data_IF_097777172522
#
_entry.id   IF_097777172522
#
_cell.length_a   1.000
_cell.length_b   1.000
_cell.length_c   1.000
_cell.angle_alpha   90.00
_cell.angle_beta   90.00
_cell.angle_gamma   90.00
#
_symmetry.space_group_name_H-M   'P 1'
#
loop_
_entity.id
_entity.type
_entity.pdbx_description
1 polymer ?
#
# COMPACT_ATOMS: atom_id res chain seq x y z
N UNK A 1 -18.22 7.17 -9.57
CA UNK A 1 -19.07 5.51 -9.68
C UNK A 1 -18.16 4.47 -9.10
N UNK A 2 -16.97 4.47 -8.30
CA UNK A 2 -16.79 4.26 -7.51
C UNK A 2 -17.06 4.19 -5.78
N UNK A 3 -17.06 5.58 -5.59
CA UNK A 3 -17.29 6.66 -4.24
C UNK A 3 -18.23 5.86 -3.05
N UNK A 4 -19.08 4.70 -3.83
CA UNK A 4 -20.02 3.79 -3.20
C UNK A 4 -18.93 2.58 -2.32
N UNK A 5 -17.65 2.49 -2.88
CA UNK A 5 -17.32 1.15 -2.26
C UNK A 5 -16.46 1.96 -0.58
N UNK A 6 -16.49 1.28 0.47
CA UNK A 6 -16.16 1.53 1.81
C UNK A 6 -14.90 0.49 2.08
N UNK A 7 -14.88 -0.45 1.18
CA UNK A 7 -13.59 -1.70 2.00
C UNK A 7 -13.24 -2.10 0.34
N UNK A 8 -11.72 -2.25 0.77
CA UNK A 8 -10.87 -2.95 -0.61
C UNK A 8 -11.78 -4.38 -1.11
N UNK A 9 -12.51 -5.59 -0.49
CA UNK A 9 -13.19 -6.40 -0.73
C UNK A 9 -14.22 -6.21 -1.65
N UNK A 10 -15.05 -4.91 -1.50
CA UNK A 10 -16.47 -5.24 -2.71
C UNK A 10 -15.74 -4.35 -3.78
N UNK A 11 -14.60 -3.69 -3.47
CA UNK A 11 -14.39 -3.17 -4.71
C UNK A 11 -13.24 -4.45 -5.78
N UNK A 12 -12.89 -5.21 -4.95
CA UNK A 12 -11.78 -6.27 -5.26
C UNK A 12 -13.43 -7.34 -6.07
N UNK A 13 -14.42 -7.71 -5.59
CA UNK A 13 -15.44 -8.13 -6.31
C UNK A 13 -15.95 -7.76 -7.47
N UNK A 14 -15.90 -6.69 -7.41
CA UNK A 14 -16.57 -5.27 -8.95
C UNK A 14 -15.51 -5.83 -9.72
N UNK A 15 -13.86 -5.48 -9.50
CA UNK A 15 -13.26 -5.78 -10.50
C UNK A 15 -13.04 -7.13 -11.00
N UNK A 16 -13.45 -7.95 -10.02
CA UNK A 16 -13.07 -9.55 -10.38
C UNK A 16 -14.09 -9.86 -11.38
N UNK A 17 -15.42 -9.42 -10.96
CA UNK A 17 -16.70 -9.69 -11.75
C UNK A 17 -16.66 -9.13 -13.47
N UNK A 18 -15.88 -7.75 -13.24
CA UNK A 18 -15.31 -7.05 -14.99
C UNK A 18 -14.51 -7.97 -15.55
N UNK A 19 -13.41 -8.77 -14.94
CA UNK A 19 -12.35 -10.33 -15.35
C UNK A 19 -13.66 -11.21 -15.93
N UNK A 20 -14.50 -11.44 -15.19
CA UNK A 20 -14.86 -12.58 -15.66
C UNK A 20 -16.42 -12.47 -16.97
N UNK A 21 -16.77 -11.11 -16.50
CA UNK A 21 -17.78 -10.62 -17.48
C UNK A 21 -16.73 -10.11 -19.13
N UNK A 22 -15.62 -10.21 -19.18
CA UNK A 22 -15.05 -9.59 -19.98
C UNK A 22 -15.22 -10.31 -21.31
N UNK A 23 -15.11 -12.46 -21.11
CA UNK A 23 -15.33 -13.07 -21.98
C UNK A 23 -13.82 -13.11 -22.50
N UNK A 24 -12.47 -12.45 -21.79
CA UNK A 24 -11.32 -13.02 -21.72
C UNK A 24 -10.78 -14.31 -21.61
N UNK A 25 -10.48 -15.32 -22.59
CA UNK A 25 -9.62 -16.76 -22.17
C UNK A 25 -9.16 -16.60 -20.61
N UNK A 26 -9.10 -17.84 -20.64
CA UNK A 26 -8.72 -18.05 -18.72
C UNK A 26 -7.36 -18.05 -18.60
N UNK A 27 -6.91 -18.39 -19.61
CA UNK A 27 -4.91 -18.14 -19.38
C UNK A 27 -4.73 -16.20 -19.45
N UNK A 28 -5.39 -15.55 -19.86
CA UNK A 28 -5.66 -14.20 -19.50
C UNK A 28 -6.23 -13.55 -18.50
N UNK A 29 -6.92 -14.21 -18.00
CA UNK A 29 -8.16 -13.74 -16.71
C UNK A 29 -7.12 -14.29 -15.31
N UNK A 30 -6.57 -15.16 -15.64
CA UNK A 30 -5.45 -15.44 -14.57
C UNK A 30 -4.44 -14.75 -13.64
N UNK A 31 -3.39 -14.13 -14.57
CA UNK A 31 -2.75 -12.98 -14.28
C UNK A 31 -3.68 -12.14 -13.23
N UNK A 32 -4.86 -11.29 -14.16
CA UNK A 32 -5.34 -10.40 -13.54
C UNK A 32 -5.79 -10.62 -12.33
N UNK A 33 -6.95 -11.90 -12.10
CA UNK A 33 -7.47 -12.30 -10.87
C UNK A 33 -6.45 -12.97 -9.89
N UNK A 34 -5.57 -13.65 -10.37
CA UNK A 34 -4.18 -13.55 -8.58
C UNK A 34 -3.54 -12.27 -8.26
N UNK A 35 -3.70 -11.35 -9.17
CA UNK A 35 -3.55 -9.57 -8.79
C UNK A 35 -4.44 -8.69 -8.21
N UNK A 36 -5.75 -8.81 -8.71
CA UNK A 36 -6.48 -8.15 -7.62
C UNK A 36 -6.67 -9.14 -6.34
N UNK A 37 -6.72 -10.43 -6.06
CA UNK A 37 -6.40 -11.54 -5.03
C UNK A 37 -5.70 -11.25 -4.15
N UNK A 38 -4.23 -10.48 -4.24
CA UNK A 38 -3.23 -9.66 -3.80
C UNK A 38 -3.64 -8.52 -3.55
N UNK A 39 -4.42 -8.06 -4.27
CA UNK A 39 -5.06 -6.38 -3.72
C UNK A 39 -6.02 -6.61 -2.51
N UNK A 40 -6.53 -7.52 -2.19
CA UNK A 40 -7.92 -8.04 -1.20
C UNK A 40 -7.41 -7.97 0.48
N UNK A 41 -5.96 -7.83 0.42
CA UNK A 41 -5.60 -8.25 1.57
C UNK A 41 -4.78 -6.46 2.08
N UNK A 42 -4.81 -5.85 1.28
CA UNK A 42 -4.39 -4.59 1.53
C UNK A 42 -5.67 -3.29 1.90
N UNK A 43 -5.05 -2.42 2.66
CA UNK A 43 -5.56 -1.49 3.65
C UNK A 43 -6.39 -0.60 2.11
N UNK A 44 -7.74 -0.10 2.62
CA UNK A 44 -8.52 0.38 1.76
C UNK A 44 -7.96 1.61 1.71
N UNK A 45 -7.55 2.37 0.31
CA UNK A 45 -6.74 3.92 0.12
C UNK A 45 -8.20 4.32 -1.02
N UNK A 46 -9.28 5.43 -0.78
CA UNK A 46 -10.30 5.40 -1.48
C UNK A 46 -9.57 6.67 -2.54
N UNK A 47 -8.62 7.11 -2.40
CA UNK A 47 -7.25 7.83 -3.18
C UNK A 47 -7.13 7.20 -4.47
N UNK A 48 -6.40 5.88 -3.99
CA UNK A 48 -6.11 5.00 -5.16
C UNK A 48 -7.10 3.97 -5.99
N UNK A 49 -8.33 4.29 -5.86
CA UNK A 49 -9.57 3.59 -6.35
C UNK A 49 -9.66 4.77 -7.18
N UNK A 50 -10.31 5.86 -6.61
CA UNK A 50 -10.74 6.93 -7.51
C UNK A 50 -10.04 7.68 -8.81
N UNK A 51 -8.22 7.07 -8.60
CA UNK A 51 -7.62 7.33 -10.14
C UNK A 51 -8.16 6.01 -10.50
N UNK A 52 -7.91 5.02 -10.10
CA UNK A 52 -7.97 3.64 -10.68
C UNK A 52 -9.51 4.01 -11.80
N UNK A 53 -10.64 4.54 -11.03
CA UNK A 53 -12.07 4.71 -11.87
C UNK A 53 -12.01 5.69 -12.31
N UNK A 54 -10.94 6.93 -12.45
CA UNK A 54 -11.37 7.78 -13.25
C UNK A 54 -10.48 7.50 -14.47
N UNK A 55 -9.68 6.48 -14.63
CA UNK A 55 -8.70 5.75 -15.69
C UNK A 55 -9.57 5.25 -16.66
N UNK A 56 -10.26 4.29 -15.46
CA UNK A 56 -11.38 3.93 -16.24
C UNK A 56 -12.60 4.07 -17.19
N UNK A 57 -13.13 5.28 -16.73
CA UNK A 57 -14.09 6.37 -17.76
C UNK A 57 -13.16 6.78 -18.63
N UNK A 58 -11.97 7.35 -18.60
CA UNK A 58 -10.93 7.37 -19.79
C UNK A 58 -11.11 6.39 -20.90
N UNK A 59 -11.14 5.31 -20.57
CA UNK A 59 -10.51 4.38 -21.86
C UNK A 59 -12.20 4.19 -21.94
N UNK A 60 -13.00 4.61 -21.93
CA UNK A 60 -14.92 4.33 -22.88
C UNK A 60 -15.32 3.16 -21.92
N UNK A 61 -14.51 2.91 -20.84
CA UNK A 61 -15.42 1.77 -20.22
C UNK A 61 -16.80 2.31 -19.12
N UNK A 62 -17.23 2.01 -19.50
CA UNK A 62 -18.57 2.70 -17.81
C UNK A 62 -19.54 1.08 -17.25
N UNK A 63 -19.11 1.29 -15.99
CA UNK A 63 -20.20 0.41 -15.21
C UNK A 63 -21.75 1.27 -15.19
N UNK A 64 -22.59 -0.18 -15.39
CA UNK A 64 -23.84 0.22 -14.94
C UNK A 64 -24.06 0.31 -13.37
N UNK A 65 -25.41 0.74 -13.02
CA UNK A 65 -25.98 0.71 -11.48
C UNK A 65 -25.51 -0.18 -10.84
N UNK A 66 -25.49 -1.78 -11.42
CA UNK A 66 -24.94 -3.25 -11.13
C UNK A 66 -23.78 -3.68 -10.98
N UNK A 67 -23.08 -2.90 -11.14
CA UNK A 67 -21.08 -2.61 -11.63
C UNK A 67 -20.70 -3.50 -12.60
N UNK A 68 -21.80 -3.98 -13.59
CA UNK A 68 -21.14 -4.60 -15.11
C UNK A 68 -20.84 -3.49 -15.92
N UNK A 69 -19.58 -4.02 -16.68
CA UNK A 69 -19.03 -3.02 -17.73
C UNK A 69 -19.91 -3.13 -18.92
N UNK A 70 -20.51 -1.93 -19.41
CA UNK A 70 -20.86 -1.74 -20.51
C UNK A 70 -19.75 -1.38 -21.88
N UNK A 71 -20.08 -1.95 -22.48
CA UNK A 71 -18.70 -1.63 -24.15
C UNK A 71 -19.79 -0.78 -24.92
N UNK A 72 -19.03 0.08 -25.52
CA UNK A 72 -19.56 1.17 -26.55
C UNK A 72 -19.44 0.20 -28.00
N UNK A 73 -18.60 -0.26 -28.14
CA UNK A 73 -17.74 -1.82 -29.16
C UNK A 73 -17.66 -2.92 -28.30
N UNK A 74 -19.07 -4.10 -28.62
CA UNK A 74 -18.59 -5.44 -28.11
C UNK A 74 -17.76 -6.16 -28.41
N UNK A 75 -17.35 -5.68 -30.01
CA UNK A 75 -16.07 -6.70 -30.64
C UNK A 75 -14.74 -6.37 -29.85
N UNK A 76 -14.59 -4.77 -29.02
CA UNK A 76 -13.43 -5.03 -28.87
C UNK A 76 -13.09 -4.89 -26.91
N UNK A 77 -14.48 -5.69 -26.51
CA UNK A 77 -14.39 -6.17 -24.97
C UNK A 77 -13.59 -6.73 -24.42
N UNK A 78 -12.90 -8.17 -25.13
CA UNK A 78 -11.71 -8.47 -24.67
C UNK A 78 -10.72 -7.92 -24.23
N UNK A 79 -10.15 -6.99 -25.42
CA UNK A 79 -8.71 -6.01 -25.48
C UNK A 79 -8.87 -5.02 -24.35
N UNK A 80 -10.39 -4.17 -24.07
CA UNK A 80 -10.58 -3.37 -22.89
C UNK A 80 -10.66 -3.53 -21.53
N UNK A 81 -10.96 -5.12 -21.48
CA UNK A 81 -10.86 -5.55 -20.31
C UNK A 81 -9.94 -6.24 -19.41
N UNK A 82 -8.78 -6.28 -20.83
CA UNK A 82 -7.31 -6.87 -20.55
C UNK A 82 -6.36 -5.49 -20.26
N UNK A 83 -6.20 -4.23 -21.17
CA UNK A 83 -5.98 -3.16 -20.87
C UNK A 83 -6.21 -2.55 -19.38
N UNK A 84 -7.87 -2.64 -19.17
CA UNK A 84 -8.15 -2.27 -17.56
C UNK A 84 -7.41 -2.99 -16.30
N UNK A 85 -7.00 -4.41 -16.92
CA UNK A 85 -6.59 -5.15 -15.87
C UNK A 85 -5.31 -4.52 -15.49
N UNK A 86 -4.46 -4.29 -16.57
CA UNK A 86 -3.03 -3.79 -17.11
C UNK A 86 -2.70 -2.53 -15.61
N UNK A 87 -3.87 -1.44 -16.67
CA UNK A 87 -3.72 -0.24 -15.78
C UNK A 87 -3.70 -0.45 -14.32
N UNK A 88 -5.16 -1.02 -14.10
CA UNK A 88 -5.36 -1.31 -12.15
C UNK A 88 -3.99 -2.09 -11.66
N UNK A 89 -3.81 -2.83 -12.16
CA UNK A 89 -3.01 -3.66 -11.49
C UNK A 89 -1.27 -2.68 -11.61
N UNK A 90 -1.16 -1.79 -12.43
CA UNK A 90 0.05 -1.02 -12.37
C UNK A 90 0.02 0.04 -11.86
N UNK A 91 -1.18 1.02 -11.64
CA UNK A 91 -1.56 2.13 -10.88
C UNK A 91 -1.40 1.38 -8.96
N UNK A 92 -1.82 -0.16 -9.17
CA UNK A 92 -2.23 -0.29 -7.56
C UNK A 92 -0.44 -0.76 -7.18
N UNK A 93 0.05 -1.38 -8.11
CA UNK A 93 1.54 -1.68 -7.65
C UNK A 93 2.43 -0.11 -7.50
N UNK A 94 1.97 0.91 -8.52
CA UNK A 94 2.90 2.27 -8.25
C UNK A 94 2.22 2.68 -6.87
N UNK A 95 1.22 2.63 -6.38
CA UNK A 95 0.61 3.09 -4.91
C UNK A 95 1.27 2.28 -3.98
N UNK A 96 1.06 1.37 -4.03
CA UNK A 96 2.23 0.14 -2.89
C UNK A 96 3.37 0.50 -2.91
N UNK A 97 3.58 0.93 -3.93
CA UNK A 97 5.41 1.25 -4.10
C UNK A 97 5.79 2.79 -3.91
N UNK A 98 4.51 3.55 -3.98
CA UNK A 98 4.80 4.70 -3.25
C UNK A 98 4.23 4.74 -2.24
N UNK A 99 3.82 4.17 -1.36
CA UNK A 99 3.38 3.75 -0.20
C UNK A 99 4.41 2.59 0.50
N UNK A 100 5.97 2.53 -0.14
CA UNK A 100 7.12 2.52 1.14
C UNK A 100 7.74 3.71 1.38
N UNK A 101 7.04 3.80 2.73
CA UNK A 101 7.29 4.70 3.87
C UNK A 101 9.02 4.38 3.84
N UNK A 102 9.93 5.43 3.64
CA UNK A 102 10.79 5.57 3.68
C UNK A 102 11.62 4.67 4.60
N UNK A 103 12.16 3.76 4.86
CA UNK A 103 12.68 2.12 5.24
C UNK A 103 13.94 2.94 5.58
N UNK A 104 14.45 3.24 7.10
CA UNK A 104 15.42 3.35 7.65
C UNK A 104 16.07 2.28 8.07
N UNK A 105 17.54 2.33 7.89
CA UNK A 105 18.59 1.28 8.82
C UNK A 105 18.91 1.77 10.54
N UNK A 106 19.48 1.04 10.48
CA UNK A 106 19.27 1.94 12.17
C UNK A 106 20.15 2.52 11.97
N UNK A 107 21.15 2.86 11.08
CA UNK A 107 22.38 4.01 10.56
C UNK A 107 21.18 5.25 10.37
N UNK A 108 20.63 5.25 9.84
CA UNK A 108 19.57 6.38 9.19
C UNK A 108 18.67 6.26 10.23
N UNK A 109 18.20 5.76 10.72
CA UNK A 109 17.15 6.03 12.15
C UNK A 109 18.28 6.99 13.42
N UNK A 110 19.52 6.65 13.31
CA UNK A 110 20.64 7.06 14.13
C UNK A 110 20.01 8.66 13.62
N UNK A 111 21.03 8.80 12.65
CA UNK A 111 20.72 10.15 12.18
C UNK A 111 19.25 10.90 11.82
N UNK A 112 18.26 10.27 11.57
CA UNK A 112 16.98 10.70 11.10
C UNK A 112 16.47 11.67 12.98
N UNK A 113 17.08 10.01 14.25
CA UNK A 113 16.27 10.58 15.71
C UNK A 113 17.32 11.38 16.57
N UNK A 114 18.75 12.02 15.19
CA UNK A 114 20.13 12.51 16.36
C UNK A 114 20.17 12.04 17.39
N UNK A 115 20.67 10.90 17.15
CA UNK A 115 21.37 9.78 18.33
C UNK A 115 22.19 9.03 17.91
N UNK A 116 23.26 8.36 18.82
CA UNK A 116 24.16 7.09 18.29
C UNK A 116 23.43 6.03 18.06
N UNK A 117 24.34 5.52 17.15
CA UNK A 117 23.74 3.79 16.68
C UNK A 117 23.45 2.80 17.65
N UNK A 118 24.37 3.39 19.06
CA UNK A 118 24.54 2.01 20.30
C UNK A 118 23.09 2.25 20.83
N UNK A 119 22.79 3.54 20.85
CA UNK A 119 21.56 4.27 21.13
C UNK A 119 20.59 3.95 20.68
N UNK A 120 20.15 3.56 19.66
CA UNK A 120 19.01 3.05 18.38
C UNK A 120 18.70 1.51 19.48
N UNK A 121 20.69 0.91 19.57
CA UNK A 121 20.03 -0.31 19.76
C UNK A 121 19.63 -0.45 21.24
N UNK A 122 19.80 0.69 22.10
CA UNK A 122 19.72 0.49 23.71
C UNK A 122 17.51 0.22 23.41
N UNK A 123 17.68 1.22 23.09
CA UNK A 123 16.36 1.69 22.73
C UNK A 123 15.21 0.95 22.19
N UNK A 124 15.66 0.51 21.20
CA UNK A 124 15.15 -1.17 20.54
C UNK A 124 15.31 -2.48 21.65
N UNK A 125 16.44 -2.71 22.79
CA UNK A 125 16.08 -3.60 23.33
C UNK A 125 15.95 -3.57 25.02
N UNK A 126 15.64 -2.49 25.37
CA UNK A 126 16.24 -2.28 26.83
C UNK A 126 15.45 -1.17 27.68
N UNK A 127 14.70 0.04 27.19
CA UNK A 127 14.11 0.64 27.78
C UNK A 127 12.57 1.11 27.34
N UNK A 128 12.38 1.59 26.07
CA UNK A 128 11.46 1.88 25.70
C UNK A 128 11.12 1.62 24.72
N UNK A 129 10.69 0.11 23.92
CA UNK A 129 10.51 -0.07 22.76
C UNK A 129 10.64 0.62 21.71
N UNK A 130 11.34 1.16 20.75
CA UNK A 130 11.54 2.04 19.59
C UNK A 130 11.25 0.72 18.76
N UNK A 131 9.41 0.82 18.27
CA UNK A 131 9.61 0.01 17.08
C UNK A 131 10.08 -0.35 15.84
N UNK A 132 10.31 -1.60 15.70
CA UNK A 132 11.45 -2.01 14.65
C UNK A 132 10.59 -3.61 13.84
N UNK A 133 11.01 -3.59 12.43
CA UNK A 133 10.86 -4.41 11.86
C UNK A 133 11.65 -5.56 11.42
N UNK A 134 12.12 -6.54 11.61
CA UNK A 134 13.45 -7.71 11.12
C UNK A 134 13.36 -7.97 10.27
N UNK A 135 14.17 -7.94 9.07
CA UNK A 135 14.58 -8.21 7.86
C UNK A 135 15.69 -9.14 7.79
N UNK A 136 15.60 -10.39 7.65
CA UNK A 136 16.96 -10.75 7.64
C UNK A 136 17.72 -10.71 9.46
N UNK A 137 19.19 -10.11 9.21
CA UNK A 137 19.58 -9.89 10.19
C UNK A 137 19.55 -8.31 10.24
N UNK A 138 18.87 -7.82 9.74
CA UNK A 138 18.82 -5.91 10.00
C UNK A 138 17.46 -5.66 10.48
N UNK A 139 17.57 -4.84 11.23
CA UNK A 139 16.68 -3.83 11.88
C UNK A 139 16.23 -2.64 11.08
N UNK A 140 15.32 -2.32 10.29
CA UNK A 140 14.28 -1.59 9.50
C UNK A 140 13.63 -0.92 10.31
N UNK A 141 13.36 0.34 9.97
CA UNK A 141 12.22 1.32 11.17
C UNK A 141 11.82 1.94 9.81
N UNK A 142 9.99 2.55 10.16
CA UNK A 142 9.73 2.97 8.99
C UNK A 142 9.96 4.62 9.50
N UNK A 143 9.72 5.92 8.62
CA UNK A 143 9.41 6.57 9.21
C UNK A 143 8.08 7.35 10.40
N UNK A 144 7.41 6.28 10.20
CA UNK A 144 5.94 6.77 11.12
C UNK A 144 6.74 6.08 12.71
N UNK A 145 7.28 5.04 12.88
CA UNK A 145 7.83 4.69 14.04
C UNK A 145 9.01 5.63 14.33
N UNK A 146 9.77 6.02 13.52
CA UNK A 146 10.80 7.19 14.39
C UNK A 146 9.84 8.43 14.93
N UNK A 147 8.63 8.80 14.16
CA UNK A 147 7.99 9.82 14.69
C UNK A 147 6.99 9.54 15.67
N UNK A 148 6.29 8.05 16.03
CA UNK A 148 6.05 8.40 17.24
C UNK A 148 7.12 7.72 18.47
N UNK A 149 7.97 7.70 17.88
CA UNK A 149 9.48 7.43 18.85
C UNK A 149 9.12 8.87 20.14
N UNK A 150 8.71 8.86 20.86
CA UNK A 150 8.95 10.15 22.52
C UNK A 150 10.22 9.74 22.58
N UNK A 151 11.39 10.53 22.38
CA UNK A 151 12.34 10.51 23.59
C UNK A 151 11.96 9.86 24.87
N UNK A 152 12.66 9.25 25.45
CA UNK A 152 12.65 9.35 27.14
C UNK A 152 13.32 10.89 27.30
N UNK A 153 12.49 11.54 28.21
CA UNK A 153 13.00 12.49 29.02
C UNK A 153 13.87 11.76 29.97
N UNK A 154 15.02 12.22 29.42
CA UNK A 154 16.16 11.34 30.83
C UNK A 154 16.37 12.59 31.51
N UNK A 155 15.56 12.77 32.69
CA UNK A 155 16.01 13.42 33.68
C UNK A 155 16.19 13.23 34.55
N UNK A 156 17.78 12.64 34.90
CA UNK A 156 18.14 13.06 35.88
C UNK A 156 19.76 13.67 35.87
N UNK A 157 19.80 14.67 36.27
CA UNK A 157 21.38 15.49 36.22
C UNK A 157 22.37 14.85 36.76
N UNK A 158 23.22 14.03 35.95
CA UNK A 158 24.22 13.48 36.29
C UNK A 158 25.67 14.23 36.98
N UNK A 159 25.42 15.37 37.86
CA UNK A 159 26.03 16.38 38.40
C UNK A 159 25.94 16.23 39.81
N UNK A 160 26.04 15.01 41.05
CA UNK A 160 26.32 15.54 42.10
C UNK A 160 27.95 15.91 41.80
N UNK A 161 27.83 17.34 42.03
CA UNK A 161 29.08 18.13 42.53
C UNK A 161 29.14 17.19 43.90
N UNK A 162 30.42 16.47 43.91
CA UNK A 162 31.40 15.55 44.98
C UNK A 162 31.67 17.22 45.85
N UNK A 163 31.15 18.21 46.85
CA UNK A 163 31.97 19.38 47.64
C UNK A 163 32.21 18.41 48.98
#
# INVERSE_FOLDING_TARGET
MFDHYTHTQAFADAVKRIVYDSGAPRPQQRPALSAISSFERCDWRPEVMQECADYLNITGLRLDDEGRLIYDEPDQAPTQAALVIEVLLTRYVEALEGIQSPVYSTKEAAVYLGVSVPTIKKYVHQTESLPSIKRGHALIFTREMLDAFEKPKYGRPWHREIT
#
